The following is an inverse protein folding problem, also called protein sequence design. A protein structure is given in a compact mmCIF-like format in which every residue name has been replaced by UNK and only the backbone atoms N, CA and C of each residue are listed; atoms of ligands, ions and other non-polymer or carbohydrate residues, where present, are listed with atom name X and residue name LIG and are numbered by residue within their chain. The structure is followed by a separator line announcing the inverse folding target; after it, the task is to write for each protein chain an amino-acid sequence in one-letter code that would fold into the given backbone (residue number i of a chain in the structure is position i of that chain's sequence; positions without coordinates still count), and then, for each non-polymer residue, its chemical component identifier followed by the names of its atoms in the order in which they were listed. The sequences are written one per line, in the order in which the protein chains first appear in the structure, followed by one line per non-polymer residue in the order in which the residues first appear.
data_IF_674947626797
#
_entry.id   IF_674947626797
#
_cell.length_a   1.000
_cell.length_b   1.000
_cell.length_c   1.000
_cell.angle_alpha   90.00
_cell.angle_beta   90.00
_cell.angle_gamma   90.00
#
_symmetry.space_group_name_H-M   'P 1'
#
loop_
_entity.id
_entity.type
_entity.pdbx_description
1 polymer ?
#
# COMPACT_ATOMS: atom_id res chain seq x y z
N UNK A 1 -14.05 -40.55 -32.55
CA UNK A 1 -13.44 -39.04 -32.81
C UNK A 1 -14.19 -37.77 -32.46
N UNK A 2 -14.84 -37.78 -33.63
CA UNK A 2 -16.28 -36.31 -33.45
C UNK A 2 -16.46 -36.09 -32.10
N UNK A 3 -17.25 -36.65 -31.24
CA UNK A 3 -18.21 -36.75 -30.11
C UNK A 3 -17.13 -36.10 -28.87
N UNK A 4 -15.43 -36.63 -28.98
CA UNK A 4 -14.79 -36.15 -28.10
C UNK A 4 -14.34 -34.58 -28.32
N UNK A 5 -14.51 -34.38 -29.74
CA UNK A 5 -13.88 -32.57 -30.22
C UNK A 5 -15.50 -32.02 -29.83
N UNK A 6 -16.66 -32.70 -29.99
CA UNK A 6 -17.84 -31.60 -29.39
C UNK A 6 -17.39 -31.44 -27.62
N UNK A 7 -17.18 -32.69 -26.79
CA UNK A 7 -17.07 -32.28 -25.32
C UNK A 7 -15.77 -31.47 -25.11
N UNK A 8 -14.87 -31.40 -26.07
CA UNK A 8 -13.25 -30.73 -25.72
C UNK A 8 -14.09 -28.88 -26.13
N UNK A 9 -14.66 -29.18 -26.95
CA UNK A 9 -15.84 -27.61 -27.50
C UNK A 9 -16.69 -27.35 -26.35
N UNK A 10 -17.11 -27.51 -25.88
CA UNK A 10 -17.88 -27.05 -25.09
C UNK A 10 -17.55 -27.30 -23.51
N UNK A 11 -16.33 -28.01 -22.99
CA UNK A 11 -15.38 -27.22 -21.93
C UNK A 11 -14.41 -26.19 -22.02
N UNK A 12 -14.45 -25.76 -23.31
CA UNK A 12 -13.69 -24.59 -23.84
C UNK A 12 -14.18 -23.45 -23.58
N UNK A 13 -15.89 -23.65 -24.12
CA UNK A 13 -16.68 -22.30 -24.00
C UNK A 13 -16.71 -21.82 -22.40
N UNK A 14 -17.09 -23.06 -21.60
CA UNK A 14 -17.04 -22.53 -20.05
C UNK A 14 -15.81 -22.52 -19.70
N UNK A 15 -14.48 -22.69 -19.88
CA UNK A 15 -13.26 -22.27 -19.05
C UNK A 15 -12.84 -21.06 -19.67
N UNK A 16 -13.28 -20.32 -20.73
CA UNK A 16 -12.55 -19.78 -21.30
C UNK A 16 -13.43 -18.10 -20.40
N UNK A 17 -14.71 -17.77 -20.46
CA UNK A 17 -15.53 -16.72 -19.65
C UNK A 17 -14.85 -17.00 -17.86
N UNK A 18 -14.62 -18.14 -17.53
CA UNK A 18 -14.28 -18.34 -15.85
C UNK A 18 -12.83 -17.91 -16.27
N UNK A 19 -11.72 -18.11 -17.54
CA UNK A 19 -10.21 -17.60 -16.67
C UNK A 19 -10.31 -16.09 -17.46
N UNK A 20 -11.36 -15.53 -17.72
CA UNK A 20 -11.36 -14.06 -18.43
C UNK A 20 -12.27 -13.22 -17.02
N UNK A 21 -12.85 -13.78 -16.04
CA UNK A 21 -13.28 -13.75 -14.87
C UNK A 21 -12.16 -13.72 -13.90
N UNK A 22 -11.51 -14.64 -13.64
CA UNK A 22 -10.57 -15.10 -12.88
C UNK A 22 -9.27 -13.70 -13.16
N UNK A 23 -8.90 -13.35 -14.22
CA UNK A 23 -8.62 -12.40 -14.71
C UNK A 23 -8.51 -11.02 -14.40
N UNK A 24 -9.91 -10.74 -14.60
CA UNK A 24 -10.52 -9.33 -14.14
C UNK A 24 -10.22 -9.28 -12.44
N UNK A 25 -11.06 -10.31 -11.68
CA UNK A 25 -10.35 -10.24 -10.28
C UNK A 25 -9.14 -10.30 -10.14
N UNK A 26 -8.04 -9.99 -10.35
CA UNK A 26 -6.72 -10.52 -10.19
C UNK A 26 -6.13 -11.63 -9.60
N UNK A 27 -6.64 -12.43 -10.15
CA UNK A 27 -6.37 -13.34 -9.33
C UNK A 27 -5.27 -14.25 -9.29
N UNK A 28 -4.46 -14.24 -10.76
CA UNK A 28 -3.39 -14.43 -10.94
C UNK A 28 -2.05 -13.39 -10.64
N UNK A 29 -2.43 -12.10 -10.03
CA UNK A 29 -1.66 -11.32 -9.34
C UNK A 29 -0.71 -11.56 -8.02
N UNK A 30 0.37 -11.05 -7.62
CA UNK A 30 1.19 -11.70 -6.35
C UNK A 30 0.01 -10.69 -5.54
N UNK A 31 -0.89 -9.84 -5.37
CA UNK A 31 -1.63 -9.40 -4.45
C UNK A 31 -2.74 -9.81 -5.07
N UNK A 32 -4.22 -10.72 -4.27
CA UNK A 32 -5.25 -11.20 -3.95
C UNK A 32 -5.84 -11.36 -3.20
N UNK A 33 -7.14 -11.78 -3.24
CA UNK A 33 -8.16 -12.07 -1.81
C UNK A 33 -7.47 -13.39 -0.82
N UNK A 34 -6.87 -14.26 -1.55
CA UNK A 34 -6.83 -15.69 -1.31
C UNK A 34 -5.16 -15.35 -0.41
N UNK A 35 -4.11 -14.78 -0.89
CA UNK A 35 -2.91 -13.49 -0.59
C UNK A 35 -3.23 -13.55 0.78
N UNK A 36 -4.67 -12.14 0.85
CA UNK A 36 -4.40 -11.57 2.01
C UNK A 36 -5.02 -12.25 2.97
N UNK A 37 -5.78 -13.38 2.69
CA UNK A 37 -6.18 -14.16 3.81
C UNK A 37 -5.13 -15.31 4.45
N UNK A 38 -4.18 -15.23 3.93
CA UNK A 38 -3.35 -16.26 4.25
C UNK A 38 -2.39 -15.26 5.15
N UNK A 39 -2.31 -14.03 4.57
CA UNK A 39 -1.28 -12.99 5.38
C UNK A 39 -1.86 -12.67 6.70
N UNK A 40 -3.53 -12.37 6.73
CA UNK A 40 -4.16 -12.47 7.47
C UNK A 40 -3.69 -13.79 8.53
N UNK A 41 -4.09 -14.73 8.15
CA UNK A 41 -3.64 -15.73 8.94
C UNK A 41 -2.08 -16.11 9.72
N UNK A 42 -1.75 -16.00 8.94
CA UNK A 42 0.60 -15.77 9.39
C UNK A 42 0.53 -14.36 10.12
N UNK A 43 -0.50 -13.41 10.42
CA UNK A 43 -0.30 -12.48 11.03
C UNK A 43 0.70 -11.09 10.09
N UNK A 44 1.08 -11.47 8.80
CA UNK A 44 1.55 -10.38 8.19
C UNK A 44 0.69 -9.95 7.55
N UNK A 45 0.44 -9.02 8.03
CA UNK A 45 -0.41 -7.47 7.38
C UNK A 45 -0.13 -6.65 7.22
N UNK A 46 -0.55 -5.77 5.89
CA UNK A 46 0.27 -5.38 5.53
C UNK A 46 -0.69 -4.27 4.49
N UNK A 47 -0.31 -3.31 4.29
CA UNK A 47 -0.92 -2.41 3.36
C UNK A 47 0.04 -2.26 2.08
N UNK A 48 -0.72 -2.50 0.61
CA UNK A 48 -0.10 -2.04 -0.51
C UNK A 48 0.16 -1.07 -0.74
N UNK A 49 1.44 -0.51 -1.33
CA UNK A 49 1.23 1.19 -1.98
C UNK A 49 2.16 0.91 -3.30
N UNK A 50 2.05 1.96 -3.93
CA UNK A 50 2.69 2.21 -5.40
C UNK A 50 3.05 3.37 -5.93
N UNK A 51 3.78 3.38 -6.44
CA UNK A 51 4.49 4.94 -6.72
C UNK A 51 5.54 5.33 -5.75
N UNK A 52 5.59 6.75 -6.41
CA UNK A 52 7.06 7.50 -5.87
C UNK A 52 7.20 7.48 -4.47
N UNK A 53 8.32 6.72 -3.68
CA UNK A 53 8.28 6.35 -2.38
C UNK A 53 8.46 8.63 -1.64
N UNK A 54 7.85 8.43 -0.69
CA UNK A 54 7.52 9.79 0.02
C UNK A 54 8.81 9.07 1.21
N UNK A 55 9.88 9.91 1.05
CA UNK A 55 11.02 9.96 2.26
C UNK A 55 10.68 10.86 3.73
N UNK A 56 10.53 10.31 4.38
CA UNK A 56 10.08 11.18 5.48
C UNK A 56 11.34 11.11 6.56
N UNK A 57 11.70 11.97 7.24
CA UNK A 57 12.83 12.31 8.48
C UNK A 57 12.12 11.07 9.46
N UNK A 58 10.97 11.13 9.96
CA UNK A 58 10.05 10.84 10.53
C UNK A 58 9.80 9.12 10.19
N UNK A 59 10.47 8.82 9.34
CA UNK A 59 10.01 7.31 8.85
C UNK A 59 9.95 6.17 9.80
N UNK A 60 10.60 5.83 11.12
CA UNK A 60 11.02 5.27 12.23
C UNK A 60 9.29 5.25 12.68
N UNK A 61 9.27 6.48 12.97
CA UNK A 61 7.84 6.99 14.10
C UNK A 61 6.91 6.14 13.43
N UNK A 62 6.66 6.81 12.03
CA UNK A 62 5.84 6.52 10.93
C UNK A 62 5.39 4.87 10.99
N UNK A 63 6.82 4.12 11.07
CA UNK A 63 6.09 3.05 11.27
C UNK A 63 6.02 2.10 12.25
N UNK A 64 6.06 2.91 13.17
CA UNK A 64 5.97 2.48 15.05
C UNK A 64 4.82 2.54 14.59
N UNK A 65 3.92 3.62 14.95
CA UNK A 65 2.70 4.02 14.27
C UNK A 65 2.17 3.12 13.63
N UNK A 66 2.00 2.61 12.42
CA UNK A 66 1.45 1.67 11.68
C UNK A 66 1.64 0.40 12.51
N UNK A 67 2.46 -0.11 12.87
CA UNK A 67 2.46 -1.65 13.83
C UNK A 67 1.64 -1.44 14.43
N UNK A 68 1.90 -0.11 15.57
CA UNK A 68 0.78 -0.28 17.00
C UNK A 68 -0.55 -0.43 16.09
N UNK A 69 -1.11 0.63 15.22
CA UNK A 69 -2.01 0.03 14.41
C UNK A 69 -2.31 -1.67 13.91
N UNK A 70 -1.13 -2.17 13.82
CA UNK A 70 -1.19 -3.92 13.53
C UNK A 70 -0.82 -4.28 11.72
N UNK A 71 -0.29 -3.01 10.96
CA UNK A 71 0.08 -3.48 10.09
C UNK A 71 1.84 -3.04 9.83
N UNK A 72 2.28 -3.01 8.39
CA UNK A 72 3.02 -2.78 7.84
C UNK A 72 2.76 -1.93 6.67
N UNK A 73 3.34 -1.30 6.15
CA UNK A 73 3.53 -0.40 4.98
C UNK A 73 4.11 -1.33 3.94
N UNK A 74 4.09 -1.28 2.67
CA UNK A 74 4.52 -2.57 1.64
C UNK A 74 4.58 -1.93 0.02
N UNK A 75 5.62 -1.03 -0.16
CA UNK A 75 5.86 -0.50 -1.54
C UNK A 75 6.28 -1.30 -2.74
N UNK A 76 5.13 -1.99 -3.33
CA UNK A 76 5.38 -2.80 -4.45
C UNK A 76 5.89 -2.78 -5.91
N UNK A 77 6.46 -1.15 -5.12
CA UNK A 77 6.93 -0.41 -7.26
C UNK A 77 6.61 1.16 -6.99
N UNK A 78 7.74 1.74 -8.03
CA UNK A 78 7.19 2.83 -8.48
C UNK A 78 5.87 2.57 -10.04
N UNK A 79 6.13 1.80 -10.18
CA UNK A 79 5.15 1.42 -11.40
C UNK A 79 4.71 -0.14 -11.69
N UNK A 80 3.46 -0.34 -11.51
CA UNK A 80 2.83 -1.72 -11.44
C UNK A 80 2.08 -1.70 -12.93
N UNK A 81 1.67 -2.57 -12.76
CA UNK A 81 1.06 -3.72 -14.27
C UNK A 81 -0.76 -2.59 -13.42
N UNK A 82 -1.51 -2.47 -14.70
CA UNK A 82 -3.33 -2.36 -14.67
C UNK A 82 -3.46 -3.78 -13.45
N UNK A 83 -3.38 -5.02 -13.77
CA UNK A 83 -3.82 -6.19 -13.06
C UNK A 83 -3.13 -6.37 -11.98
N UNK A 84 -1.80 -5.44 -11.83
CA UNK A 84 -1.00 -5.37 -9.93
C UNK A 84 -1.96 -4.77 -9.31
N UNK A 85 -2.06 -3.78 -9.78
CA UNK A 85 -2.72 -2.33 -8.88
C UNK A 85 -4.06 -3.47 -8.38
N UNK A 86 -4.99 -3.52 -9.64
CA UNK A 86 -6.18 -4.07 -9.29
C UNK A 86 -6.05 -4.66 -8.30
N UNK A 87 -4.79 -5.92 -8.18
CA UNK A 87 -4.71 -6.94 -6.71
C UNK A 87 -4.41 -6.37 -5.88
N UNK A 88 -3.88 -5.11 -5.84
CA UNK A 88 -3.38 -4.53 -4.80
C UNK A 88 -4.44 -3.65 -3.79
N UNK A 89 -5.54 -3.63 -4.86
CA UNK A 89 -6.76 -2.96 -4.18
C UNK A 89 -7.65 -3.59 -3.63
N UNK A 90 -7.51 -4.84 -4.19
CA UNK A 90 -8.49 -6.39 -3.96
C UNK A 90 -7.62 -6.18 -2.72
N UNK A 91 -6.64 -6.70 -2.54
CA UNK A 91 -5.58 -7.33 -1.36
C UNK A 91 -5.99 -6.17 -0.02
N UNK A 92 -6.16 -5.19 -0.10
CA UNK A 92 -5.83 -4.24 0.51
C UNK A 92 -7.51 -4.07 0.93
N UNK A 93 -8.27 -4.06 0.65
CA UNK A 93 -9.71 -4.24 0.88
C UNK A 93 -10.48 -5.19 1.97
N UNK A 94 -9.15 -6.42 1.80
CA UNK A 94 -9.54 -7.45 2.84
C UNK A 94 -8.63 -7.11 4.07
N UNK A 95 -7.53 -6.07 4.14
CA UNK A 95 -6.62 -5.71 5.38
C UNK A 95 -7.74 -4.79 6.07
N UNK A 96 -8.06 -3.49 5.16
CA UNK A 96 -8.63 -2.68 5.48
C UNK A 96 -10.24 -3.45 6.69
N UNK A 97 -10.80 -4.08 6.15
CA UNK A 97 -11.96 -5.17 6.95
C UNK A 97 -11.64 -5.58 8.13
N UNK A 98 -10.31 -6.40 7.88
CA UNK A 98 -9.69 -6.97 8.85
C UNK A 98 -9.64 -5.57 10.19
N UNK A 99 -8.38 -4.95 9.89
CA UNK A 99 -7.98 -3.88 10.62
C UNK A 99 -9.35 -2.50 11.47
N UNK A 100 -10.51 -2.61 10.67
CA UNK A 100 -11.73 -2.05 10.51
C UNK A 100 -11.75 -2.92 12.51
N UNK A 101 -11.65 -4.19 11.99
CA UNK A 101 -12.51 -5.11 13.05
C UNK A 101 -11.68 -5.00 14.50
N UNK A 102 -10.20 -4.89 13.83
CA UNK A 102 -9.05 -4.93 15.25
C UNK A 102 -9.29 -3.56 16.20
N UNK A 103 -9.05 -2.45 14.78
CA UNK A 103 -9.40 -1.13 15.86
C UNK A 103 -10.41 -0.28 16.18
N UNK A 104 -11.49 -0.93 15.14
CA UNK A 104 -12.82 -0.53 15.23
C UNK A 104 -12.94 0.70 14.41
N UNK A 105 -14.04 1.07 14.35
CA UNK A 105 -14.77 2.18 13.67
C UNK A 105 -13.79 3.87 13.81
N UNK A 106 -13.62 4.42 12.35
CA UNK A 106 -12.84 5.66 12.86
C UNK A 106 -11.35 5.35 12.97
N UNK A 107 -10.73 4.17 12.87
CA UNK A 107 -9.08 4.19 13.31
C UNK A 107 -8.63 4.54 12.37
N UNK A 108 -8.76 4.54 11.09
CA UNK A 108 -8.10 5.35 9.71
C UNK A 108 -8.23 7.21 9.61
N UNK A 109 -9.25 7.47 9.94
CA UNK A 109 -9.28 8.95 10.91
C UNK A 109 -7.85 9.27 11.54
N UNK A 110 -7.84 8.69 13.01
CA UNK A 110 -7.15 8.47 13.86
C UNK A 110 -5.51 8.37 13.57
N UNK A 111 -5.44 7.15 12.79
CA UNK A 111 -4.40 7.08 12.11
C UNK A 111 -3.41 8.36 11.53
N UNK A 112 -4.49 8.54 10.39
CA UNK A 112 -4.27 9.65 10.01
C UNK A 112 -3.93 10.70 10.30
N UNK A 113 -4.49 10.98 11.21
CA UNK A 113 -4.21 12.07 11.83
C UNK A 113 -2.93 12.11 12.73
N UNK A 114 -2.47 11.04 13.55
CA UNK A 114 -1.27 10.95 13.95
C UNK A 114 -0.02 11.34 13.09
N UNK A 115 -0.04 10.39 11.52
CA UNK A 115 0.68 10.20 10.40
C UNK A 115 0.53 12.06 10.09
N UNK A 116 -0.42 12.99 10.26
CA UNK A 116 -0.06 14.22 9.58
C UNK A 116 0.40 15.00 10.75
N UNK A 117 0.90 15.04 12.11
CA UNK A 117 1.02 15.43 12.77
C UNK A 117 2.86 15.09 12.63
N UNK A 118 3.26 13.47 12.60
CA UNK A 118 4.51 13.73 11.97
C UNK A 118 5.33 14.53 11.27
N UNK A 119 4.29 14.41 10.16
CA UNK A 119 4.42 15.79 8.63
C UNK A 119 4.69 16.54 8.89
N UNK A 120 3.93 17.85 9.84
CA UNK A 120 3.35 18.75 10.18
C UNK A 120 5.23 19.30 11.14
N UNK A 121 5.49 18.38 11.55
CA UNK A 121 6.16 18.57 12.84
C UNK A 121 7.93 18.61 11.68
N UNK A 122 7.89 17.27 10.73
CA UNK A 122 8.88 17.53 10.30
C UNK A 122 9.22 18.30 9.15
N UNK A 123 8.02 19.42 8.76
CA UNK A 123 7.95 20.35 7.78
C UNK A 123 8.11 21.48 8.37
N UNK A 124 7.82 21.56 9.76
CA UNK A 124 8.40 22.89 10.48
C UNK A 124 9.60 22.70 11.31
N UNK A 125 10.41 21.77 11.36
CA UNK A 125 11.93 21.34 11.56
C UNK A 125 12.71 21.46 10.19
N UNK A 126 12.18 21.21 8.78
CA UNK A 126 13.04 21.36 7.45
C UNK A 126 12.92 23.14 7.61
N UNK A 127 11.84 23.90 7.77
CA UNK A 127 11.82 25.48 7.80
C UNK A 127 12.80 26.13 8.71
N UNK A 128 12.72 25.76 9.84
CA UNK A 128 13.65 26.02 10.77
C UNK A 128 14.94 26.14 10.44
N UNK A 129 15.74 24.80 9.86
CA UNK A 129 17.08 24.80 9.62
C UNK A 129 16.92 25.45 8.46
N UNK A 130 16.02 25.71 7.57
CA UNK A 130 16.55 26.53 5.75
C UNK A 130 16.84 27.80 6.52
N UNK A 131 16.08 28.36 7.74
CA UNK A 131 15.98 29.47 8.47
C UNK A 131 17.84 29.80 8.67
N UNK A 132 17.77 29.57 9.98
CA UNK A 132 19.72 29.09 10.19
C UNK A 132 20.31 29.34 9.55
N UNK A 133 20.40 28.24 8.43
CA UNK A 133 21.19 27.91 7.70
C UNK A 133 21.23 29.38 6.21
N UNK A 134 20.35 30.17 6.10
CA UNK A 134 20.34 31.62 5.32
C UNK A 134 20.94 32.21 6.29
N UNK A 135 20.64 32.31 7.55
CA UNK A 135 21.31 33.49 8.65
C UNK A 135 22.74 33.43 8.81
N UNK A 136 23.39 32.27 8.76
CA UNK A 136 24.38 31.86 8.82
C UNK A 136 25.43 32.18 7.82
N UNK A 137 24.74 32.16 6.57
CA UNK A 137 25.31 32.31 5.40
C UNK A 137 25.41 34.03 5.08
N UNK A 138 24.67 34.61 5.17
CA UNK A 138 24.76 36.08 5.36
C UNK A 138 25.82 36.95 6.29
N UNK A 139 25.97 36.02 7.10
CA UNK A 139 26.89 36.56 8.76
C UNK A 139 28.12 36.46 7.77
N UNK A 140 28.32 35.06 7.08
CA UNK A 140 29.92 35.22 6.33
C UNK A 140 30.05 36.09 5.45
N UNK A 141 29.37 36.41 4.99
CA UNK A 141 29.66 37.55 3.24
C UNK A 141 29.64 38.92 3.99
N UNK A 142 29.46 39.24 5.19
CA UNK A 142 29.77 40.57 5.83
C UNK A 142 31.26 40.74 6.10
N UNK A 143 32.05 39.71 6.51
CA UNK A 143 32.91 39.60 7.07
C UNK A 143 34.33 39.47 6.12
N UNK A 144 34.45 39.55 4.84
CA UNK A 144 35.05 40.24 4.46
C UNK A 144 35.26 41.11 3.42
#
# INVERSE_FOLDING_TARGET
MQKNKLIASLILIFIIPLLILLWNYGIFTRYNYLTAKIDIYNGNIRLIYYGLPVFSSKQREIDSVSTSYGFRHYNSGCTISAPESKGADIYNNVMEEYLLKRNGNNWRIEYKRVIDSLYNEEHKEKKSRKKATMFSADSSLVSE
#
